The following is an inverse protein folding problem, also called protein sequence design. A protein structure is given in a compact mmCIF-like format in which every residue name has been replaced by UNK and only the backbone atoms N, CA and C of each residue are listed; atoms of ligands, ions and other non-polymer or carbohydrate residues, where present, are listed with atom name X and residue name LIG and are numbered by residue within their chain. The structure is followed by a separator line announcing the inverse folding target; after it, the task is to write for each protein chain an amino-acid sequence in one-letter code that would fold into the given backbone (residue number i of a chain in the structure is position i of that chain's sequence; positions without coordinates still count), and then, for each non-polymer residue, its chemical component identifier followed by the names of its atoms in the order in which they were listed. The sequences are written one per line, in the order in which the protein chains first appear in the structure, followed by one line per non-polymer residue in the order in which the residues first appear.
data_IF_040368600893
#
_entry.id   IF_040368600893
#
_cell.length_a   1.000
_cell.length_b   1.000
_cell.length_c   1.000
_cell.angle_alpha   90.00
_cell.angle_beta   90.00
_cell.angle_gamma   90.00
#
_symmetry.space_group_name_H-M   'P 1'
#
loop_
_entity.id
_entity.type
_entity.pdbx_description
1 polymer ?
#
# COMPACT_ATOMS: atom_id res chain seq x y z
N UNK A 1 -28.50 -4.62 -19.22
CA UNK A 1 -27.91 -3.23 -19.19
C UNK A 1 -26.57 -3.33 -18.57
N UNK A 2 -25.26 -2.37 -19.47
CA UNK A 2 -24.49 -2.92 -19.20
C UNK A 2 -23.75 -0.86 -18.25
N UNK A 3 -23.19 -1.70 -16.91
CA UNK A 3 -23.20 -0.49 -16.21
C UNK A 3 -21.49 -0.01 -16.07
N UNK A 4 -20.72 1.12 -16.55
CA UNK A 4 -19.83 1.69 -16.52
C UNK A 4 -19.41 2.78 -15.48
N UNK A 5 -18.20 2.71 -15.07
CA UNK A 5 -17.58 3.69 -13.83
C UNK A 5 -16.53 4.62 -14.47
N UNK A 6 -16.32 5.47 -14.93
CA UNK A 6 -15.13 6.53 -15.60
C UNK A 6 -14.31 6.99 -14.48
N UNK A 7 -13.25 6.84 -13.86
CA UNK A 7 -12.30 7.30 -13.20
C UNK A 7 -11.36 7.74 -13.66
N UNK A 8 -10.60 8.97 -13.12
CA UNK A 8 -9.43 9.66 -13.52
C UNK A 8 -8.03 8.88 -12.99
N UNK A 9 -7.32 8.51 -13.76
CA UNK A 9 -6.12 8.13 -12.88
C UNK A 9 -4.53 8.60 -13.00
N UNK A 10 -3.59 8.68 -12.52
CA UNK A 10 -2.55 9.53 -12.60
C UNK A 10 -1.59 8.88 -13.46
N UNK A 11 -1.05 9.90 -14.25
CA UNK A 11 -0.09 9.49 -15.27
C UNK A 11 0.79 8.34 -14.17
N UNK A 12 1.20 8.25 -13.34
CA UNK A 12 2.52 7.78 -12.12
C UNK A 12 1.99 6.05 -11.99
N UNK A 13 0.27 5.91 -12.20
CA UNK A 13 -0.34 4.81 -11.85
C UNK A 13 -0.81 4.44 -13.14
N UNK A 14 -1.35 5.20 -14.12
CA UNK A 14 -1.87 4.12 -15.25
C UNK A 14 -1.03 3.33 -16.30
N UNK A 15 0.42 3.50 -15.68
CA UNK A 15 1.59 2.61 -16.22
C UNK A 15 1.15 1.28 -16.30
N UNK A 16 0.85 1.14 -14.75
CA UNK A 16 0.81 -0.60 -14.23
C UNK A 16 -1.10 -1.19 -14.34
N UNK A 17 -2.02 0.41 -14.77
CA UNK A 17 -3.25 -0.46 -15.23
C UNK A 17 -3.37 -0.92 -16.69
N UNK A 18 -3.58 -2.20 -16.89
CA UNK A 18 -3.97 -2.98 -17.73
C UNK A 18 -5.37 -3.35 -18.44
N UNK A 19 -5.68 -3.61 -19.08
CA UNK A 19 -6.96 -3.86 -19.82
C UNK A 19 -7.32 -5.60 -18.72
N UNK A 20 -8.41 -5.60 -18.69
CA UNK A 20 -9.14 -6.52 -17.60
C UNK A 20 -8.59 -6.61 -16.67
N UNK A 21 -8.18 -5.86 -16.04
CA UNK A 21 -7.52 -5.72 -14.53
C UNK A 21 -8.99 -5.53 -13.65
N UNK A 22 -8.87 -6.67 -12.70
CA UNK A 22 -10.36 -6.51 -11.79
C UNK A 22 -10.26 -5.28 -10.37
N UNK A 23 -10.95 -4.42 -11.30
CA UNK A 23 -11.20 -3.62 -9.97
C UNK A 23 -12.83 -3.80 -9.00
N UNK A 24 -12.64 -2.90 -7.35
CA UNK A 24 -13.30 -2.86 -6.66
C UNK A 24 -14.14 -1.24 -6.87
N UNK A 25 -15.48 -1.43 -7.57
CA UNK A 25 -15.99 -0.07 -6.93
C UNK A 25 -17.06 -0.14 -5.92
N UNK A 26 -16.64 1.35 -5.19
CA UNK A 26 -17.54 1.41 -4.01
C UNK A 26 -18.11 2.55 -4.49
N UNK A 27 -19.37 2.24 -4.35
CA UNK A 27 -20.45 3.69 -5.14
C UNK A 27 -21.16 4.85 -3.32
N UNK A 28 -20.66 5.77 -3.37
CA UNK A 28 -21.18 6.94 -2.29
C UNK A 28 -23.01 6.34 -1.72
N UNK A 29 -23.67 6.10 -2.97
CA UNK A 29 -24.78 5.53 -2.39
C UNK A 29 -25.09 4.47 -1.69
N UNK A 30 -24.09 3.31 -1.92
CA UNK A 30 -24.23 2.16 -1.12
C UNK A 30 -22.67 1.76 -0.14
N UNK A 31 -23.27 2.61 0.61
CA UNK A 31 -21.85 2.45 2.15
C UNK A 31 -22.10 1.24 2.28
N UNK A 32 -20.61 0.61 2.34
CA UNK A 32 -20.21 -0.61 2.73
C UNK A 32 -20.23 -1.67 1.75
N UNK A 33 -20.58 -1.87 0.72
CA UNK A 33 -20.65 -2.71 -0.67
C UNK A 33 -19.81 -2.38 -1.79
N UNK A 34 -18.71 -3.26 -2.14
CA UNK A 34 -18.10 -3.36 -2.90
C UNK A 34 -18.51 -4.01 -4.21
N UNK A 35 -18.49 -3.36 -5.08
CA UNK A 35 -18.78 -4.05 -6.40
C UNK A 35 -17.71 -4.63 -7.47
N UNK A 36 -17.80 -5.90 -7.83
CA UNK A 36 -16.83 -6.58 -9.40
C UNK A 36 -16.58 -5.41 -10.21
N UNK A 37 -15.86 -5.19 -10.87
CA UNK A 37 -15.90 -4.40 -12.08
C UNK A 37 -14.64 -5.12 -13.25
N UNK A 38 -14.31 -4.59 -13.97
CA UNK A 38 -13.42 -5.16 -15.51
C UNK A 38 -12.87 -3.95 -15.97
N UNK A 39 -11.67 -3.56 -16.04
CA UNK A 39 -10.96 -2.24 -16.57
C UNK A 39 -11.56 -3.07 -17.97
N UNK A 40 -12.34 -1.90 -19.00
CA UNK A 40 -12.96 -2.65 -20.47
C UNK A 40 -11.84 -1.04 -21.59
N UNK A 41 -11.39 0.00 -21.01
CA UNK A 41 -10.88 0.90 -21.65
C UNK A 41 -10.14 2.16 -21.31
N UNK A 42 -8.83 2.03 -21.50
CA UNK A 42 -7.72 3.04 -20.95
C UNK A 42 -7.76 4.00 -22.12
N UNK A 43 -7.93 5.49 -21.69
CA UNK A 43 -8.26 6.57 -22.53
C UNK A 43 -6.08 6.40 -23.33
N UNK A 44 -6.09 6.78 -24.22
CA UNK A 44 -4.77 7.48 -25.05
C UNK A 44 -4.28 8.70 -24.71
N UNK A 45 -5.47 9.50 -24.43
CA UNK A 45 -4.99 10.77 -24.48
C UNK A 45 -5.60 11.34 -23.31
N UNK A 46 -4.63 12.09 -22.27
CA UNK A 46 -4.58 12.84 -21.22
C UNK A 46 -5.33 13.57 -21.22
N UNK A 47 -6.05 14.05 -19.93
CA UNK A 47 -6.67 15.12 -19.42
C UNK A 47 -6.28 16.05 -18.77
N UNK A 48 -5.77 17.06 -19.33
CA UNK A 48 -5.12 18.09 -18.63
C UNK A 48 -6.18 19.10 -18.04
N UNK A 49 -6.20 19.39 -16.55
CA UNK A 49 -7.20 20.37 -15.71
C UNK A 49 -5.74 21.05 -14.91
N UNK A 50 -5.69 22.34 -15.70
CA UNK A 50 -5.34 23.31 -15.09
C UNK A 50 -4.57 24.59 -15.90
N UNK A 51 -4.63 26.06 -15.52
CA UNK A 51 -4.04 26.10 -16.30
C UNK A 51 -2.26 27.03 -16.00
N UNK A 52 -2.17 26.39 -14.67
CA UNK A 52 -1.32 26.56 -14.03
C UNK A 52 0.11 25.60 -13.68
N UNK A 53 1.59 25.89 -13.08
CA UNK A 53 2.88 25.18 -13.12
C UNK A 53 2.45 23.69 -12.64
N UNK A 54 1.35 23.65 -11.94
CA UNK A 54 1.13 22.35 -11.30
C UNK A 54 -0.01 21.41 -12.25
N UNK A 55 0.26 21.24 -13.14
CA UNK A 55 -0.89 20.72 -14.39
C UNK A 55 -0.40 19.21 -13.77
N UNK A 56 -1.79 18.87 -13.29
CA UNK A 56 -1.60 17.24 -13.27
C UNK A 56 -2.05 16.21 -14.33
N UNK A 57 -1.44 15.36 -14.34
CA UNK A 57 -1.91 14.81 -16.10
C UNK A 57 -2.61 13.36 -15.39
N UNK A 58 -3.72 13.22 -15.71
CA UNK A 58 -4.79 11.94 -15.70
C UNK A 58 -5.72 11.23 -16.71
N UNK A 59 -5.94 10.36 -16.96
CA UNK A 59 -5.77 9.57 -17.36
C UNK A 59 -7.03 8.62 -17.20
N UNK A 60 -8.37 8.89 -18.55
CA UNK A 60 -9.73 8.08 -18.15
C UNK A 60 -9.90 6.77 -18.18
N UNK A 61 -10.07 5.46 -17.06
CA UNK A 61 -10.38 4.65 -17.28
C UNK A 61 -11.67 4.08 -17.19
N UNK A 62 -12.28 3.36 -18.17
CA UNK A 62 -13.39 3.08 -17.93
C UNK A 62 -13.69 1.26 -17.32
N UNK A 63 -14.58 1.39 -16.33
CA UNK A 63 -14.63 0.35 -15.71
C UNK A 63 -15.85 -0.43 -15.71
N UNK A 64 -16.32 -1.42 -16.05
CA UNK A 64 -17.67 -2.42 -16.21
C UNK A 64 -17.94 -2.85 -15.35
N UNK A 65 -18.85 -2.74 -14.19
CA UNK A 65 -19.34 -3.23 -13.36
C UNK A 65 -20.04 -4.42 -13.56
N UNK A 66 -19.44 -6.16 -13.18
CA UNK A 66 -20.13 -7.29 -13.25
C UNK A 66 -22.18 -7.26 -12.80
N UNK A 67 -22.45 -7.79 -13.57
CA UNK A 67 -23.73 -7.79 -12.92
C UNK A 67 -23.91 -8.97 -11.50
N UNK A 68 -23.06 -9.93 -11.93
CA UNK A 68 -23.17 -10.57 -10.61
C UNK A 68 -23.02 -10.32 -9.23
N UNK A 69 -22.47 -8.83 -9.20
CA UNK A 69 -22.00 -8.23 -8.03
C UNK A 69 -23.11 -7.09 -7.25
N UNK A 70 -24.01 -6.91 -8.42
CA UNK A 70 -25.60 -6.23 -8.27
C UNK A 70 -26.75 -6.45 -8.34
N UNK A 71 -26.65 -7.89 -8.85
CA UNK A 71 -28.02 -8.36 -8.92
C UNK A 71 -29.29 -8.52 -7.72
N UNK A 72 -28.71 -8.62 -6.81
CA UNK A 72 -29.87 -8.59 -5.93
C UNK A 72 -30.58 -7.29 -5.43
N UNK A 73 -29.73 -6.20 -6.17
CA UNK A 73 -30.42 -4.91 -5.92
C UNK A 73 -31.57 -4.56 -7.26
N UNK A 74 -31.30 -5.14 -8.34
CA UNK A 74 -32.48 -5.27 -9.23
C UNK A 74 -33.40 -5.66 -8.47
N UNK A 75 -34.56 -4.86 -9.25
CA UNK A 75 -36.09 -5.66 -8.64
C UNK A 75 -36.78 -6.12 -9.30
N UNK A 76 -37.06 -7.20 -9.09
CA UNK A 76 -37.86 -8.16 -9.75
C UNK A 76 -39.06 -7.68 -10.09
N UNK A 77 -39.52 -6.66 -10.26
CA UNK A 77 -40.83 -6.27 -10.83
C UNK A 77 -40.54 -5.14 -12.00
N UNK A 78 -39.16 -4.70 -12.24
CA UNK A 78 -38.52 -4.10 -12.69
C UNK A 78 -37.16 -4.10 -13.00
N UNK A 79 -36.64 -5.36 -14.29
CA UNK A 79 -35.27 -5.79 -14.55
C UNK A 79 -34.99 -4.55 -15.49
N UNK A 80 -35.39 -3.64 -16.01
CA UNK A 80 -34.65 -3.07 -16.54
C UNK A 80 -33.99 -1.58 -15.67
N UNK A 81 -34.86 -1.19 -14.61
CA UNK A 81 -34.66 -0.59 -13.75
C UNK A 81 -32.70 -0.54 -12.95
N UNK A 82 -32.10 0.26 -13.44
CA UNK A 82 -30.49 0.45 -13.11
C UNK A 82 -30.90 0.74 -11.43
N UNK A 83 -29.92 0.10 -10.57
CA UNK A 83 -29.64 0.54 -9.45
C UNK A 83 -29.08 1.84 -9.26
N UNK A 84 -27.86 1.92 -10.25
CA UNK A 84 -26.98 2.87 -10.16
C UNK A 84 -27.93 4.09 -11.30
N UNK A 85 -27.55 5.17 -11.02
CA UNK A 85 -27.99 6.54 -11.90
C UNK A 85 -26.81 6.97 -12.37
N UNK A 86 -26.80 7.65 -13.33
CA UNK A 86 -25.84 8.71 -14.23
C UNK A 86 -25.63 9.99 -13.08
N UNK A 87 -24.10 10.24 -13.05
CA UNK A 87 -23.93 11.23 -12.11
C UNK A 87 -23.63 10.80 -10.32
N UNK A 88 -23.97 9.75 -10.03
CA UNK A 88 -23.56 9.40 -8.70
C UNK A 88 -21.42 8.83 -8.64
N UNK A 89 -21.13 9.37 -7.60
CA UNK A 89 -19.73 9.19 -7.06
C UNK A 89 -19.39 7.78 -6.80
N UNK A 90 -18.50 7.47 -7.15
CA UNK A 90 -17.46 6.27 -7.26
C UNK A 90 -16.20 6.50 -6.11
N UNK A 91 -15.58 5.42 -5.49
CA UNK A 91 -14.50 4.99 -5.36
C UNK A 91 -13.81 4.02 -6.07
N UNK A 92 -12.83 4.01 -6.78
CA UNK A 92 -12.27 2.68 -7.36
C UNK A 92 -11.15 1.82 -6.95
N UNK A 93 -10.52 0.80 -6.42
CA UNK A 93 -9.85 0.06 -6.47
C UNK A 93 -9.45 -0.98 -7.53
N UNK A 94 -8.29 -0.04 -8.43
CA UNK A 94 -7.92 -1.39 -9.89
C UNK A 94 -6.79 -2.22 -8.76
N UNK A 95 -7.27 -3.88 -9.11
CA UNK A 95 -6.08 -4.42 -8.76
C UNK A 95 -5.01 -4.94 -10.03
N UNK A 96 -3.90 -3.74 -9.73
CA UNK A 96 -2.53 -4.23 -11.23
C UNK A 96 -2.27 -5.38 -10.85
N UNK A 97 -1.70 -5.86 -9.88
CA UNK A 97 -1.33 -7.24 -9.68
C UNK A 97 -1.53 -8.43 -8.56
N UNK A 98 -2.11 -9.13 -8.82
CA UNK A 98 -2.44 -10.12 -8.02
C UNK A 98 -1.23 -11.53 -7.67
N UNK A 99 -0.74 -12.03 -6.37
CA UNK A 99 0.06 -12.75 -6.02
C UNK A 99 -0.62 -13.92 -5.07
N UNK A 100 -0.91 -15.30 -5.39
CA UNK A 100 -1.21 -16.11 -4.36
C UNK A 100 -0.39 -17.04 -3.67
N UNK A 101 -1.07 -17.40 -2.82
CA UNK A 101 0.28 -18.53 -1.70
C UNK A 101 1.93 -17.77 -1.19
N UNK A 102 1.48 -16.53 -1.09
CA UNK A 102 2.72 -16.04 -0.67
C UNK A 102 2.45 -15.39 1.01
N UNK A 103 4.06 -15.46 1.60
CA UNK A 103 3.70 -15.43 3.17
C UNK A 103 3.65 -13.72 2.96
N UNK A 104 2.61 -12.92 3.94
CA UNK A 104 2.05 -11.68 4.26
C UNK A 104 2.26 -11.42 5.69
N UNK A 105 2.09 -10.22 5.59
CA UNK A 105 2.26 -9.56 6.95
C UNK A 105 1.49 -8.26 6.78
N UNK A 106 0.87 -7.74 8.23
CA UNK A 106 0.20 -6.35 8.44
C UNK A 106 1.37 -5.59 8.16
N UNK A 107 1.25 -4.60 7.89
CA UNK A 107 2.26 -3.60 6.74
C UNK A 107 2.41 -2.93 8.33
N UNK A 108 2.16 -2.43 9.45
CA UNK A 108 2.44 -2.20 10.97
C UNK A 108 3.71 -3.03 11.66
N UNK A 109 4.00 -4.16 10.57
CA UNK A 109 5.07 -5.07 11.59
C UNK A 109 6.28 -4.57 10.90
N UNK A 110 6.06 -4.43 9.74
CA UNK A 110 6.97 -3.78 8.88
C UNK A 110 8.03 -2.60 9.49
N UNK A 111 9.38 -2.30 9.47
CA UNK A 111 9.86 -1.29 9.93
C UNK A 111 10.96 -1.09 8.88
N UNK A 112 11.43 0.43 8.32
CA UNK A 112 12.32 0.76 8.36
C UNK A 112 13.52 1.25 8.74
N UNK A 113 14.99 0.60 8.51
CA UNK A 113 16.35 1.58 9.68
C UNK A 113 17.34 1.80 8.69
N UNK A 114 17.94 2.59 9.03
CA UNK A 114 18.89 3.31 8.33
C UNK A 114 20.10 2.32 9.52
N UNK A 115 21.06 1.27 8.01
CA UNK A 115 21.88 1.01 9.03
C UNK A 115 23.06 1.97 9.34
N UNK A 116 22.37 1.93 10.47
CA UNK A 116 24.14 3.24 11.28
C UNK A 116 25.32 1.86 11.70
N UNK A 117 24.93 0.91 11.71
CA UNK A 117 26.12 -0.08 12.11
C UNK A 117 27.47 -0.15 11.00
N UNK A 118 27.50 0.79 10.13
CA UNK A 118 28.76 0.69 9.28
C UNK A 118 29.82 1.72 9.76
N UNK A 119 30.26 1.40 11.43
CA UNK A 119 32.03 2.37 11.16
C UNK A 119 32.01 3.72 10.49
N UNK A 120 32.05 4.64 11.16
CA UNK A 120 32.57 5.72 10.69
C UNK A 120 34.12 5.26 10.33
N UNK A 121 34.81 5.53 8.89
CA UNK A 121 36.12 5.68 8.59
C UNK A 121 36.43 7.31 9.59
N UNK A 122 37.37 6.65 10.19
CA UNK A 122 38.18 7.89 11.27
C UNK A 122 38.89 8.63 9.57
N UNK A 123 38.19 9.92 10.03
CA UNK A 123 38.83 11.07 8.77
C UNK A 123 40.20 11.50 9.71
N UNK A 124 41.26 11.02 9.20
CA UNK A 124 42.51 12.06 9.77
C UNK A 124 42.17 13.33 8.81
N UNK A 125 42.06 14.15 9.52
CA UNK A 125 42.20 15.35 8.97
C UNK A 125 43.83 16.03 8.17
N UNK A 126 43.35 16.18 6.53
CA UNK A 126 44.39 16.89 6.13
C UNK A 126 43.38 17.93 5.15
N UNK A 127 44.09 18.84 5.61
CA UNK A 127 43.98 20.50 5.24
C UNK A 127 44.26 20.44 3.62
N UNK A 128 43.65 20.61 3.03
CA UNK A 128 43.94 21.83 1.35
C UNK A 128 42.54 22.00 0.53
N UNK A 129 42.90 23.39 -0.18
CA UNK A 129 41.13 23.86 -0.51
C UNK A 129 41.21 23.69 -1.91
N UNK A 130 39.98 23.83 -2.00
CA UNK A 130 39.54 24.72 -3.70
C UNK A 130 39.61 23.64 -5.18
N UNK A 131 38.04 23.60 -5.71
CA UNK A 131 37.53 24.08 -6.98
C UNK A 131 36.35 23.02 -7.60
N UNK A 132 35.21 23.10 -7.38
CA UNK A 132 34.39 23.55 -8.31
C UNK A 132 34.16 21.94 -8.89
N UNK A 133 33.11 20.92 -9.15
CA UNK A 133 32.06 21.08 -9.63
C UNK A 133 30.68 19.86 -8.97
N UNK A 134 29.54 20.79 -8.71
CA UNK A 134 28.33 20.17 -8.29
C UNK A 134 27.84 19.35 -9.27
N UNK A 135 28.32 18.04 -9.02
CA UNK A 135 27.30 16.31 -8.98
C UNK A 135 27.16 16.02 -8.05
N UNK A 136 26.05 16.13 -7.28
CA UNK A 136 25.89 15.49 -5.77
C UNK A 136 24.78 13.92 -6.05
N UNK A 137 25.74 13.36 -6.49
CA UNK A 137 25.39 11.47 -6.54
C UNK A 137 24.94 11.83 -5.31
N UNK A 138 22.91 12.16 -5.09
CA UNK A 138 22.81 11.14 -4.13
C UNK A 138 23.28 9.98 -3.87
N UNK A 139 23.90 9.78 -2.62
CA UNK A 139 23.74 7.83 -2.60
C UNK A 139 22.73 7.30 -2.06
N UNK A 140 21.94 7.08 -2.96
CA UNK A 140 20.81 6.13 -2.85
C UNK A 140 21.30 5.51 -1.31
N UNK A 141 21.14 5.58 -0.19
CA UNK A 141 20.27 4.94 0.88
C UNK A 141 19.84 3.93 0.77
N UNK A 142 20.14 3.02 0.65
CA UNK A 142 19.24 1.27 0.47
C UNK A 142 18.51 1.43 2.31
N UNK A 143 17.54 2.11 1.92
CA UNK A 143 16.49 1.64 3.13
C UNK A 143 16.19 0.53 3.42
N UNK A 144 16.88 -0.33 4.26
CA UNK A 144 16.80 -1.91 4.31
C UNK A 144 15.13 -2.17 5.18
N UNK A 145 14.80 -2.74 5.05
CA UNK A 145 13.27 -3.39 6.13
C UNK A 145 13.71 -4.37 6.64
N UNK A 146 12.82 -4.15 8.24
CA UNK A 146 12.98 -5.28 9.39
C UNK A 146 11.86 -5.13 9.82
N UNK A 147 11.56 -6.40 10.45
CA UNK A 147 10.64 -7.20 11.11
C UNK A 147 10.75 -7.48 12.84
N UNK A 148 10.46 -7.37 13.81
CA UNK A 148 10.49 -8.18 14.60
C UNK A 148 10.11 -9.64 15.31
N UNK A 149 10.27 -10.51 14.94
CA UNK A 149 9.93 -11.93 16.02
C UNK A 149 10.19 -11.40 17.32
N UNK A 150 8.83 -12.59 17.98
CA UNK A 150 8.74 -12.84 19.03
C UNK A 150 9.16 -14.14 19.10
N UNK A 151 10.74 -14.38 20.49
CA UNK A 151 11.52 -15.41 20.43
C UNK A 151 11.51 -15.59 22.07
N UNK A 152 10.61 -16.43 22.55
CA UNK A 152 10.73 -16.66 24.39
C UNK A 152 10.54 -15.23 24.96
N UNK A 153 9.42 -14.54 24.81
CA UNK A 153 9.62 -12.86 25.48
C UNK A 153 10.55 -11.92 25.18
N UNK A 154 11.51 -12.24 24.10
CA UNK A 154 12.60 -11.55 23.69
C UNK A 154 12.26 -11.29 21.86
N UNK A 155 12.06 -9.38 21.67
CA UNK A 155 12.38 -9.36 20.47
C UNK A 155 13.75 -9.39 19.30
N UNK A 156 13.26 -9.65 18.62
CA UNK A 156 14.91 -10.30 17.39
C UNK A 156 14.74 -9.76 16.30
N UNK A 157 15.42 -8.84 16.06
CA UNK A 157 15.42 -7.79 14.68
C UNK A 157 16.04 -9.11 13.38
N UNK A 158 14.74 -9.23 12.84
CA UNK A 158 14.70 -10.15 11.26
C UNK A 158 14.74 -8.87 10.01
N UNK A 159 16.02 -9.11 9.43
CA UNK A 159 16.27 -8.30 7.97
C UNK A 159 15.46 -9.18 7.00
N UNK A 160 14.59 -8.35 6.22
CA UNK A 160 13.33 -8.90 5.09
C UNK A 160 13.53 -8.20 3.73
N UNK A 161 12.70 -8.69 3.11
CA UNK A 161 12.65 -8.28 1.71
C UNK A 161 10.91 -8.49 1.56
N UNK A 162 10.54 -7.49 1.20
CA UNK A 162 9.19 -7.11 0.60
C UNK A 162 8.85 -7.56 -0.70
N UNK A 163 7.60 -7.50 -1.23
CA UNK A 163 6.87 -7.34 -2.41
C UNK A 163 6.01 -6.70 -2.70
N UNK A 164 4.92 -7.05 -3.20
CA UNK A 164 3.51 -5.90 -3.38
C UNK A 164 2.80 -6.03 -2.07
N UNK A 165 2.37 -4.93 -2.13
CA UNK A 165 1.76 -4.69 -0.81
C UNK A 165 -0.13 -3.86 -0.87
N UNK A 166 -0.57 -4.26 0.05
CA UNK A 166 -1.93 -4.16 0.12
C UNK A 166 -2.45 -2.45 0.94
N UNK A 167 -3.62 -2.23 1.38
CA UNK A 167 -4.14 -1.12 2.03
C UNK A 167 -3.47 -1.66 4.03
N UNK A 168 -3.54 -2.89 4.02
CA UNK A 168 -3.11 -3.36 5.14
C UNK A 168 -2.22 -4.51 5.06
N UNK A 169 -1.92 -5.29 4.17
CA UNK A 169 -0.92 -6.48 4.08
C UNK A 169 0.21 -6.29 3.03
N UNK A 170 1.45 -6.31 3.49
CA UNK A 170 2.53 -6.19 2.42
C UNK A 170 3.12 -7.65 2.14
N UNK A 171 3.69 -8.21 1.51
CA UNK A 171 4.39 -9.53 1.04
C UNK A 171 5.74 -9.29 1.30
N UNK A 172 6.41 -10.45 1.81
CA UNK A 172 7.25 -11.14 2.51
C UNK A 172 7.87 -11.99 1.23
N UNK A 173 9.02 -11.49 0.15
CA UNK A 173 9.55 -12.20 -0.11
C UNK A 173 11.08 -13.07 0.24
N UNK A 174 11.20 -12.72 0.86
CA UNK A 174 12.74 -12.97 2.08
C UNK A 174 12.70 -13.21 3.11
N UNK A 175 13.07 -13.87 3.83
CA UNK A 175 13.81 -13.55 5.25
C UNK A 175 12.99 -14.07 6.34
N UNK A 176 12.22 -14.76 5.76
CA UNK A 176 10.72 -14.99 6.96
C UNK A 176 10.67 -16.35 6.67
N UNK A 177 9.93 -17.16 7.67
CA UNK A 177 9.82 -18.57 6.88
C UNK A 177 8.14 -18.65 7.91
N UNK A 178 7.12 -19.53 7.31
CA UNK A 178 5.65 -19.51 7.66
C UNK A 178 6.27 -20.11 9.44
N UNK A 179 5.41 -19.91 10.18
CA UNK A 179 4.90 -20.40 11.53
C UNK A 179 5.84 -19.16 12.65
N UNK A 180 6.08 -18.36 11.96
CA UNK A 180 6.78 -17.43 13.15
C UNK A 180 5.96 -16.42 13.18
N UNK A 181 6.49 -16.22 15.24
CA UNK A 181 5.64 -15.09 15.47
C UNK A 181 6.13 -13.57 15.39
N UNK A 182 5.33 -12.88 14.59
CA UNK A 182 5.58 -11.31 14.18
C UNK A 182 5.18 -10.72 15.49
N UNK A 183 6.08 -9.47 16.04
CA UNK A 183 5.55 -8.49 17.05
C UNK A 183 5.01 -7.24 15.81
N UNK A 184 3.54 -6.98 15.96
CA UNK A 184 2.99 -6.21 14.66
C UNK A 184 2.11 -5.00 15.92
N UNK A 185 2.60 -5.11 17.36
CA UNK A 185 1.47 -3.69 17.47
C UNK A 185 2.32 -3.71 19.03
N UNK A 186 1.97 -2.25 20.18
CA UNK A 186 2.10 -1.46 18.90
C UNK A 186 2.43 -0.47 18.57
N UNK A 187 2.67 -0.05 16.65
CA UNK A 187 3.16 0.39 15.61
C UNK A 187 4.28 1.65 16.17
N UNK A 188 3.70 2.31 17.00
CA UNK A 188 4.85 3.38 17.81
C UNK A 188 5.91 2.76 18.40
N UNK A 189 5.96 1.19 18.60
CA UNK A 189 6.80 0.46 19.98
C UNK A 189 7.76 0.08 18.36
N UNK A 190 6.90 -0.94 17.77
CA UNK A 190 7.71 -1.37 16.64
C UNK A 190 8.39 -0.29 15.63
N UNK A 191 8.22 0.45 15.45
CA UNK A 191 8.55 1.54 14.36
C UNK A 191 9.84 2.57 15.05
N UNK A 192 9.53 2.36 16.04
CA UNK A 192 10.42 3.45 16.67
C UNK A 192 11.39 3.08 18.03
N UNK A 193 10.51 2.51 19.19
CA UNK A 193 11.81 2.07 20.06
C UNK A 193 12.00 0.79 20.46
N UNK A 194 11.39 -0.03 19.63
CA UNK A 194 12.02 -1.18 19.64
C UNK A 194 13.22 -1.68 19.37
N UNK A 195 13.80 -2.53 20.24
CA UNK A 195 15.31 -2.72 19.59
C UNK A 195 15.54 -4.45 19.92
N UNK A 196 16.75 -4.69 18.62
CA UNK A 196 17.16 -6.26 19.07
C UNK A 196 17.33 -6.57 20.91
N UNK A 197 17.10 -7.52 21.07
CA UNK A 197 16.77 -7.90 22.41
C UNK A 197 16.15 -7.40 23.43
N UNK A 198 15.38 -6.53 23.32
CA UNK A 198 14.14 -5.96 24.24
C UNK A 198 13.06 -6.56 24.68
N UNK A 199 12.64 -7.10 26.26
CA UNK A 199 11.78 -7.62 26.66
C UNK A 199 10.36 -7.80 25.96
N UNK A 200 9.80 -8.65 25.68
CA UNK A 200 8.15 -8.25 24.89
C UNK A 200 7.16 -9.38 25.67
N UNK A 201 6.49 -9.00 25.71
CA UNK A 201 5.08 -9.65 26.59
C UNK A 201 3.78 -9.56 25.40
N UNK A 202 3.35 -11.41 25.50
CA UNK A 202 2.03 -10.78 24.73
C UNK A 202 1.24 -10.98 25.33
N UNK A 203 0.29 -9.50 24.90
CA UNK A 203 -1.29 -9.22 25.31
C UNK A 203 -2.22 -9.15 24.36
N UNK A 204 -3.10 -9.43 24.84
CA UNK A 204 -4.59 -9.14 23.89
C UNK A 204 -4.82 -8.45 23.22
N UNK A 205 -5.40 -8.12 21.84
CA UNK A 205 -5.98 -6.60 21.37
C UNK A 205 -6.42 -5.71 22.36
N UNK A 206 -7.51 -6.58 22.80
CA UNK A 206 -8.01 -5.43 23.81
C UNK A 206 -7.48 -4.48 24.93
N UNK A 207 -6.00 -5.17 25.55
CA UNK A 207 -5.21 -4.80 26.61
C UNK A 207 -4.46 -3.57 26.03
N UNK A 208 -4.17 -3.48 24.89
CA UNK A 208 -3.04 -3.12 23.87
C UNK A 208 -2.56 -1.34 24.37
N UNK A 209 -4.13 -0.82 24.79
CA UNK A 209 -4.58 0.80 24.84
C UNK A 209 -4.59 1.01 26.17
N UNK A 210 -4.71 -0.02 27.22
CA UNK A 210 -5.61 -0.15 28.52
C UNK A 210 -4.08 0.69 29.58
N UNK A 211 -3.18 0.16 29.09
CA UNK A 211 -1.45 0.74 30.31
C UNK A 211 -0.97 1.80 30.10
N UNK A 212 -1.36 3.51 29.49
CA UNK A 212 -1.40 4.86 29.03
C UNK A 212 -1.59 5.09 29.93
N UNK A 213 -2.54 5.33 31.25
CA UNK A 213 -2.86 5.49 32.13
C UNK A 213 -1.77 5.69 33.70
N UNK A 214 -0.65 5.54 33.47
CA UNK A 214 -0.01 5.73 34.83
C UNK A 214 1.56 6.41 34.90
#
# INVERSE_FOLDING_TARGET
MTMEVKVSVNENDIVRVKLHDTAFVEVDAYQNRKFKGIVTEISTSANTVGVSADQVTNFDVKIRILLDSYKDLIKADKPNDSPFRPGMSATVDIQTKSVVNVLTLPIQAVTTRADTTKAAPKMEEKEQPEQDNATTKKKMEVVQEYVFLYDNGVAKMLKVKTGIQDNSYIQITEGLKEGQEIITAPYRAVSKKLKEGDKVKKVDPKDLYTDEKK
#
